data_IF_411420828262
#
_entry.id   IF_411420828262
#
_cell.length_a   1.000
_cell.length_b   1.000
_cell.length_c   1.000
_cell.angle_alpha   90.00
_cell.angle_beta   90.00
_cell.angle_gamma   90.00
#
_symmetry.space_group_name_H-M   'P 1'
#
loop_
_entity.id
_entity.type
_entity.pdbx_description
1 polymer ?
#
# COMPACT_ATOMS: atom_id res chain seq x y z
N UNK A 1 48.31 -38.24 -20.33
CA UNK A 1 48.24 -36.85 -20.06
C UNK A 1 47.82 -35.80 -20.65
N UNK A 2 46.45 -36.35 -21.08
CA UNK A 2 45.37 -35.25 -21.36
C UNK A 2 43.96 -35.13 -20.66
N UNK A 3 44.36 -34.94 -19.05
CA UNK A 3 43.25 -34.58 -18.41
C UNK A 3 43.16 -33.51 -17.48
N UNK A 4 43.48 -32.48 -18.03
CA UNK A 4 43.87 -30.95 -17.43
C UNK A 4 43.44 -29.90 -18.23
N UNK A 5 42.30 -29.41 -18.72
CA UNK A 5 42.00 -28.23 -19.62
C UNK A 5 40.23 -27.89 -19.84
N UNK A 6 39.96 -28.66 -18.87
CA UNK A 6 38.03 -28.20 -18.72
C UNK A 6 37.91 -27.70 -17.84
N UNK A 7 39.00 -26.99 -16.75
CA UNK A 7 38.25 -26.17 -15.59
C UNK A 7 38.49 -24.73 -15.86
N UNK A 8 38.45 -23.79 -16.81
CA UNK A 8 38.69 -22.97 -17.05
C UNK A 8 38.38 -21.63 -17.78
N UNK A 9 37.72 -23.09 -18.98
CA UNK A 9 35.68 -21.72 -19.44
C UNK A 9 34.80 -21.40 -18.39
N UNK A 10 34.18 -22.37 -16.88
CA UNK A 10 33.30 -22.45 -16.41
C UNK A 10 32.80 -21.16 -15.82
N UNK A 11 34.20 -20.65 -15.39
CA UNK A 11 34.14 -19.06 -14.84
C UNK A 11 33.99 -18.27 -15.32
N UNK A 12 34.59 -18.31 -16.63
CA UNK A 12 34.70 -17.19 -17.08
C UNK A 12 33.30 -16.87 -18.13
N UNK A 13 32.50 -18.14 -18.14
CA UNK A 13 31.07 -18.55 -19.05
C UNK A 13 30.41 -17.87 -17.84
N UNK A 14 30.28 -17.77 -16.41
CA UNK A 14 29.49 -17.76 -15.59
C UNK A 14 29.56 -16.45 -15.44
N UNK A 15 30.52 -15.68 -15.18
CA UNK A 15 31.08 -14.45 -15.04
C UNK A 15 30.18 -13.43 -15.95
N UNK A 16 30.31 -14.09 -17.52
CA UNK A 16 29.56 -13.21 -18.56
C UNK A 16 27.98 -13.76 -18.83
N UNK A 17 27.97 -14.15 -17.68
CA UNK A 17 26.31 -14.52 -17.49
C UNK A 17 25.81 -13.84 -16.38
N UNK A 18 26.75 -13.77 -15.27
CA UNK A 18 25.83 -12.76 -13.95
C UNK A 18 26.17 -11.18 -14.99
N UNK A 19 27.49 -10.83 -15.21
CA UNK A 19 27.55 -9.63 -16.12
C UNK A 19 25.97 -9.28 -16.84
N UNK A 20 25.68 -9.97 -17.91
CA UNK A 20 24.50 -9.98 -18.52
C UNK A 20 22.85 -9.92 -17.58
N UNK A 21 23.29 -10.84 -16.47
CA UNK A 21 22.16 -10.36 -15.60
C UNK A 21 22.39 -9.38 -14.97
N UNK A 22 23.22 -8.62 -14.81
CA UNK A 22 23.16 -6.99 -14.41
C UNK A 22 22.59 -6.37 -15.00
N UNK A 23 23.27 -6.31 -15.94
CA UNK A 23 22.99 -5.43 -17.25
C UNK A 23 21.45 -5.82 -17.52
N UNK A 24 21.10 -6.49 -17.83
CA UNK A 24 19.76 -6.57 -18.09
C UNK A 24 19.32 -6.08 -16.81
N UNK A 25 19.06 -6.53 -15.52
CA UNK A 25 18.57 -5.65 -14.46
C UNK A 25 18.78 -4.51 -14.43
N UNK A 26 19.79 -3.74 -14.35
CA UNK A 26 20.12 -2.47 -14.92
C UNK A 26 18.95 -1.37 -15.52
N UNK A 27 19.14 -2.07 -17.00
CA UNK A 27 18.12 -1.15 -18.12
C UNK A 27 16.34 -2.17 -17.76
N UNK A 28 16.28 -2.58 -17.15
CA UNK A 28 14.34 -3.05 -16.69
C UNK A 28 14.45 -2.05 -15.60
N UNK A 29 15.37 -1.46 -14.69
CA UNK A 29 14.31 -1.01 -13.38
C UNK A 29 15.08 0.21 -13.85
N UNK A 30 16.05 0.71 -14.79
CA UNK A 30 16.01 2.26 -15.64
C UNK A 30 14.49 2.59 -16.47
N UNK A 31 14.14 1.71 -17.08
CA UNK A 31 12.66 1.66 -18.20
C UNK A 31 11.99 1.24 -17.67
N UNK A 32 11.43 1.13 -15.98
CA UNK A 32 10.24 0.98 -15.48
C UNK A 32 10.35 2.16 -14.19
N UNK A 33 11.43 2.78 -13.78
CA UNK A 33 11.57 4.13 -13.36
C UNK A 33 11.40 5.16 -14.27
N UNK A 34 11.82 5.19 -15.53
CA UNK A 34 11.65 6.72 -16.48
C UNK A 34 9.85 5.95 -16.45
N UNK A 35 9.40 5.32 -16.79
CA UNK A 35 8.07 4.75 -17.43
C UNK A 35 7.04 5.64 -15.96
N UNK A 36 7.34 5.52 -14.58
CA UNK A 36 6.90 5.93 -13.07
C UNK A 36 7.29 7.59 -13.60
N UNK A 37 8.53 7.57 -13.57
CA UNK A 37 8.73 9.03 -13.87
C UNK A 37 7.86 10.19 -14.46
N UNK A 38 7.61 9.54 -15.63
CA UNK A 38 6.80 10.20 -16.77
C UNK A 38 5.41 10.13 -15.95
N UNK A 39 4.98 9.34 -15.48
CA UNK A 39 3.30 9.01 -15.25
C UNK A 39 3.06 9.96 -13.88
N UNK A 40 4.13 10.04 -13.06
CA UNK A 40 3.94 10.86 -11.69
C UNK A 40 4.08 11.54 -11.49
N UNK A 41 5.61 12.47 -12.52
CA UNK A 41 6.41 13.28 -11.95
C UNK A 41 6.09 14.40 -13.43
N UNK A 42 6.73 14.27 -14.18
CA UNK A 42 6.54 15.10 -15.19
C UNK A 42 5.31 15.82 -15.56
N UNK A 43 3.91 15.41 -15.15
CA UNK A 43 2.74 15.93 -15.80
C UNK A 43 2.38 16.69 -13.89
N UNK A 44 3.02 16.27 -12.62
CA UNK A 44 2.07 16.52 -11.38
C UNK A 44 2.29 18.09 -11.79
N UNK A 45 1.52 18.64 -10.51
CA UNK A 45 1.70 20.38 -10.27
C UNK A 45 2.70 19.95 -9.73
N UNK A 46 3.25 22.13 -9.98
CA UNK A 46 4.72 21.84 -9.89
C UNK A 46 4.73 21.68 -7.99
N UNK A 47 3.84 22.10 -7.01
CA UNK A 47 3.83 21.69 -5.87
C UNK A 47 3.84 20.17 -5.81
N UNK A 48 4.11 18.86 -6.34
CA UNK A 48 3.50 17.92 -6.03
C UNK A 48 5.00 17.16 -6.52
N UNK A 49 5.42 17.84 -7.48
CA UNK A 49 7.08 17.53 -7.96
C UNK A 49 7.98 16.28 -7.38
N UNK A 50 8.61 17.68 -6.46
CA UNK A 50 9.50 17.18 -5.51
C UNK A 50 9.01 16.07 -4.44
N UNK A 51 7.74 16.00 -4.06
CA UNK A 51 7.39 14.63 -3.16
C UNK A 51 7.20 13.35 -4.38
N UNK A 52 6.86 13.90 -5.20
CA UNK A 52 6.55 12.45 -6.62
C UNK A 52 7.84 12.07 -6.80
N UNK A 53 8.95 12.71 -6.94
CA UNK A 53 10.15 12.52 -7.48
C UNK A 53 10.40 11.13 -5.92
N UNK A 54 10.55 11.85 -5.26
CA UNK A 54 10.48 10.49 -3.78
C UNK A 54 10.04 9.40 -3.79
N UNK A 55 8.13 9.47 -4.35
CA UNK A 55 7.59 8.72 -4.70
C UNK A 55 7.74 7.49 -5.38
N UNK A 56 8.75 8.08 -6.46
CA UNK A 56 8.56 6.93 -7.59
C UNK A 56 9.93 6.21 -7.04
N UNK A 57 10.71 6.66 -6.50
CA UNK A 57 12.06 6.20 -5.89
C UNK A 57 11.39 5.27 -4.90
N UNK A 58 10.33 5.80 -4.10
CA UNK A 58 9.92 4.37 -2.70
C UNK A 58 9.11 3.25 -3.67
N UNK A 59 8.48 3.44 -4.68
CA UNK A 59 7.95 2.71 -5.73
C UNK A 59 8.71 1.82 -6.60
N UNK A 60 10.05 2.01 -6.72
CA UNK A 60 10.86 1.05 -7.08
C UNK A 60 11.43 -0.16 -6.03
N UNK A 61 11.61 0.29 -4.44
CA UNK A 61 11.74 -0.33 -3.98
C UNK A 61 10.42 -1.19 -3.23
N UNK A 62 9.24 -0.46 -3.27
CA UNK A 62 7.99 -0.80 -2.97
C UNK A 62 7.84 -2.30 -3.97
N UNK A 63 7.71 -2.65 -5.16
CA UNK A 63 7.75 -3.33 -6.11
C UNK A 63 8.44 -4.71 -5.70
N UNK A 64 9.90 -4.41 -5.25
CA UNK A 64 10.72 -5.67 -4.45
C UNK A 64 10.18 -6.14 -3.48
N UNK A 65 9.99 -5.32 -2.24
CA UNK A 65 9.34 -5.49 -1.10
C UNK A 65 8.01 -6.35 -1.09
N UNK A 66 6.93 -5.89 -1.96
CA UNK A 66 5.40 -6.78 -2.26
C UNK A 66 6.13 -7.60 -2.80
N UNK A 67 6.90 -8.22 -3.84
CA UNK A 67 7.14 -9.16 -4.28
C UNK A 67 7.24 -10.11 -2.82
N UNK A 68 8.58 -10.19 -2.05
CA UNK A 68 8.72 -10.77 -1.04
C UNK A 68 7.62 -10.94 -0.45
N UNK A 69 7.06 -9.61 0.27
CA UNK A 69 5.92 -10.23 0.93
C UNK A 69 4.76 -11.19 0.36
N UNK A 70 4.23 -10.68 -0.66
CA UNK A 70 3.08 -11.10 -1.25
C UNK A 70 2.91 -12.32 -1.84
N UNK A 71 4.15 -12.77 -2.99
CA UNK A 71 4.29 -13.55 -3.49
C UNK A 71 5.19 -14.65 -2.23
N UNK A 72 6.29 -14.05 -2.04
CA UNK A 72 7.05 -15.15 -1.12
C UNK A 72 6.65 -15.47 0.22
N UNK A 73 5.30 -14.98 0.71
CA UNK A 73 5.05 -15.14 2.41
C UNK A 73 5.83 -15.04 3.03
N UNK A 74 6.81 -13.30 2.89
CA UNK A 74 7.86 -13.31 4.03
C UNK A 74 6.72 -11.98 4.89
N UNK A 75 7.15 -12.31 6.01
CA UNK A 75 6.61 -11.43 6.79
C UNK A 75 7.22 -9.93 7.06
N UNK A 76 6.38 -9.01 7.06
CA UNK A 76 6.49 -7.69 7.16
C UNK A 76 8.11 -7.07 7.48
N UNK A 77 8.09 -7.25 9.27
CA UNK A 77 9.08 -7.47 9.62
C UNK A 77 10.47 -8.23 9.52
N UNK A 78 10.18 -9.10 9.19
CA UNK A 78 11.71 -10.07 8.64
C UNK A 78 12.76 -9.31 8.00
N UNK A 79 13.74 -9.65 8.67
CA UNK A 79 14.97 -8.47 8.67
C UNK A 79 15.46 -8.80 7.30
N UNK A 80 15.72 -9.82 6.74
CA UNK A 80 15.36 -10.60 4.99
C UNK A 80 14.92 -9.08 3.84
N UNK A 81 14.41 -8.95 4.32
CA UNK A 81 13.36 -7.32 3.65
C UNK A 81 14.23 -5.95 3.63
N UNK A 82 15.10 -5.99 5.01
CA UNK A 82 16.04 -4.66 5.43
C UNK A 82 16.44 -3.59 4.13
N UNK A 83 16.92 -4.31 3.36
CA UNK A 83 17.79 -3.99 1.96
C UNK A 83 17.04 -3.44 1.08
N UNK A 84 15.78 -3.74 1.07
CA UNK A 84 14.63 -2.99 0.11
C UNK A 84 13.32 -2.32 1.23
N UNK A 85 13.91 -2.24 2.31
CA UNK A 85 12.42 -2.24 3.61
C UNK A 85 12.85 -0.58 3.64
N UNK A 86 14.24 -0.33 4.15
CA UNK A 86 15.17 0.64 4.38
C UNK A 86 14.97 2.11 3.29
N UNK A 87 15.62 1.83 2.33
CA UNK A 87 15.99 3.10 1.54
C UNK A 87 14.03 3.07 0.57
N UNK A 88 13.15 2.07 0.77
CA UNK A 88 11.49 2.44 0.66
C UNK A 88 11.19 2.81 1.69
N UNK A 89 11.53 3.11 3.13
CA UNK A 89 10.96 3.53 4.05
C UNK A 89 11.38 5.35 3.88
N UNK A 90 12.69 5.31 3.77
CA UNK A 90 13.58 6.99 3.61
C UNK A 90 13.17 7.88 2.47
N UNK A 91 12.74 7.13 1.54
CA UNK A 91 12.31 7.70 0.32
C UNK A 91 10.84 7.98 0.65
N UNK A 92 9.49 7.22 1.20
CA UNK A 92 8.17 7.15 1.45
C UNK A 92 8.24 8.33 2.59
N UNK A 93 8.96 8.53 3.68
CA UNK A 93 8.79 9.85 4.64
C UNK A 93 9.57 10.54 4.26
N UNK A 94 10.44 10.96 3.29
CA UNK A 94 11.06 12.40 2.78
C UNK A 94 10.22 12.71 1.43
N UNK A 95 9.58 12.01 1.00
CA UNK A 95 8.19 12.51 -0.45
C UNK A 95 7.06 12.99 0.82
N UNK A 96 6.44 12.26 1.61
CA UNK A 96 5.28 12.28 2.77
C UNK A 96 5.64 13.58 3.64
N UNK A 97 6.81 14.37 3.91
CA UNK A 97 7.31 15.43 4.53
C UNK A 97 7.45 16.71 3.42
N UNK A 98 7.02 16.08 1.74
CA UNK A 98 6.95 17.44 1.16
C UNK A 98 5.44 17.30 0.50
N UNK A 99 4.95 16.30 1.04
CA UNK A 99 3.03 17.03 0.49
C UNK A 99 2.48 17.76 1.63
N UNK A 100 1.84 18.63 1.16
CA UNK A 100 0.96 19.44 2.15
C UNK A 100 0.28 18.86 2.79
N UNK A 101 -0.08 19.12 4.29
CA UNK A 101 -0.58 18.26 5.30
C UNK A 101 -2.08 17.64 4.64
N UNK A 102 -2.78 18.57 4.15
CA UNK A 102 -4.17 18.66 3.74
C UNK A 102 -4.20 17.95 2.50
N UNK A 103 -3.29 17.38 2.00
CA UNK A 103 -3.12 16.30 0.41
C UNK A 103 -3.25 15.35 0.80
N UNK A 104 -4.78 14.48 -0.30
CA UNK A 104 -5.83 13.22 -0.08
C UNK A 104 -4.58 12.62 -0.49
N UNK A 105 -3.53 12.98 -1.46
CA UNK A 105 -2.70 12.01 -1.57
C UNK A 105 -1.85 11.44 -0.63
N UNK A 106 -1.55 11.86 0.50
CA UNK A 106 -0.60 11.25 1.54
C UNK A 106 -1.32 10.05 2.17
N UNK A 107 -2.84 10.34 2.21
CA UNK A 107 -3.39 8.71 2.94
C UNK A 107 -3.82 7.68 1.59
N UNK A 108 -3.56 8.26 0.19
CA UNK A 108 -2.95 6.87 -0.52
C UNK A 108 -2.00 6.39 -0.56
N UNK A 109 -0.78 7.17 -0.36
CA UNK A 109 0.48 6.57 0.20
C UNK A 109 0.40 5.83 1.42
N UNK A 110 0.28 6.35 1.91
CA UNK A 110 0.23 5.38 3.41
C UNK A 110 -1.03 3.78 2.91
N UNK A 111 -1.43 3.81 2.57
CA UNK A 111 -2.35 2.68 2.00
C UNK A 111 -1.66 1.82 1.39
N UNK A 112 -0.93 2.55 0.25
CA UNK A 112 0.37 1.66 -0.50
C UNK A 112 1.19 1.09 0.23
N UNK A 113 1.43 1.72 1.24
CA UNK A 113 3.52 1.86 2.00
C UNK A 113 3.12 1.00 3.03
N UNK A 114 2.19 1.42 3.86
CA UNK A 114 2.00 0.71 5.33
C UNK A 114 0.99 -0.06 5.35
N UNK A 115 -0.44 -0.03 4.70
CA UNK A 115 -1.88 -0.96 4.82
C UNK A 115 -1.45 -2.32 4.08
N UNK A 116 -1.05 -1.59 2.32
CA UNK A 116 -1.20 -3.15 1.59
C UNK A 116 -0.44 -3.92 2.12
N UNK A 117 1.03 -3.56 2.64
CA UNK A 117 1.90 -4.72 2.69
C UNK A 117 1.58 -5.72 3.90
N UNK A 118 0.30 -5.32 5.01
CA UNK A 118 -0.03 -5.75 6.38
C UNK A 118 -0.68 -6.33 5.70
N UNK A 119 -1.81 -6.25 4.90
CA UNK A 119 -2.81 -7.41 4.38
C UNK A 119 -2.44 -8.55 3.59
N UNK A 120 -0.95 -8.36 3.46
CA UNK A 120 -0.45 -9.58 2.57
C UNK A 120 1.04 -10.28 2.96
N UNK A 121 1.11 -9.72 4.17
CA UNK A 121 2.28 -10.31 5.29
C UNK A 121 1.66 -12.00 5.93
N UNK A 122 2.77 -12.54 5.92
CA UNK A 122 2.12 -14.61 5.97
C UNK A 122 1.67 -14.21 7.44
N UNK A 123 1.68 -13.10 8.30
CA UNK A 123 1.46 -13.09 9.76
C UNK A 123 0.17 -12.23 9.65
N UNK A 124 0.02 -11.14 9.16
CA UNK A 124 -0.99 -10.32 8.51
C UNK A 124 -2.46 -10.90 8.17
N UNK A 125 -3.49 -10.94 9.19
CA UNK A 125 -4.52 -11.33 9.30
C UNK A 125 -5.27 -10.05 9.87
N UNK A 126 -7.05 -9.91 9.11
CA UNK A 126 -7.78 -9.09 10.16
C UNK A 126 -7.71 -9.58 11.71
N UNK A 127 -7.22 -8.55 12.67
CA UNK A 127 -7.73 -8.35 13.93
C UNK A 127 -6.21 -9.19 14.77
N UNK A 128 -5.13 -9.59 13.99
CA UNK A 128 -4.59 -10.24 14.30
C UNK A 128 -3.29 -9.19 14.91
N UNK A 129 -2.77 -8.14 14.42
CA UNK A 129 -1.83 -7.53 14.51
C UNK A 129 -0.97 -7.27 16.54
N UNK A 130 -2.11 -7.53 17.18
CA UNK A 130 -1.57 -7.18 18.51
C UNK A 130 -0.40 -8.64 18.66
N UNK A 131 -1.19 -9.43 18.13
CA UNK A 131 -0.98 -10.96 18.39
C UNK A 131 0.73 -11.21 18.11
N UNK A 132 0.74 -10.78 17.26
CA UNK A 132 1.84 -10.99 15.97
C UNK A 132 3.20 -9.75 16.14
N UNK A 133 2.88 -8.63 16.31
CA UNK A 133 3.80 -7.50 16.21
C UNK A 133 3.79 -6.32 17.40
N UNK A 134 2.61 -6.90 18.46
CA UNK A 134 2.77 -6.72 19.85
C UNK A 134 1.63 -4.85 20.03
N UNK A 135 0.96 -4.57 20.99
CA UNK A 135 0.39 -3.61 21.52
C UNK A 135 1.41 -2.41 20.67
N UNK A 136 1.92 -1.85 21.08
CA UNK A 136 2.76 -0.56 21.24
C UNK A 136 2.79 -0.70 19.78
N UNK A 137 3.10 -1.69 18.81
CA UNK A 137 2.80 -1.34 17.53
C UNK A 137 1.46 -1.35 16.49
N UNK A 138 0.70 -1.90 16.72
CA UNK A 138 -0.71 -1.83 16.33
C UNK A 138 -1.42 -0.42 17.18
N UNK A 139 -1.37 -0.19 17.83
CA UNK A 139 -1.74 0.91 18.64
C UNK A 139 -1.35 2.61 17.60
N UNK A 140 -0.07 2.08 17.02
CA UNK A 140 0.46 3.04 16.22
C UNK A 140 -0.07 3.21 15.08
N UNK A 141 -0.02 1.71 14.51
CA UNK A 141 -0.78 1.64 13.15
C UNK A 141 -2.46 2.52 13.11
N UNK A 142 -2.75 1.79 14.16
CA UNK A 142 -4.40 2.05 14.12
C UNK A 142 -4.49 3.47 14.21
N UNK A 143 -3.94 4.50 15.03
CA UNK A 143 -3.61 5.71 14.95
C UNK A 143 -3.82 6.20 14.29
N UNK A 144 -2.73 5.69 13.07
CA UNK A 144 -2.37 6.43 11.54
C UNK A 144 -3.35 5.97 10.31
N UNK A 145 -3.94 4.95 11.03
CA UNK A 145 -4.94 4.33 9.97
C UNK A 145 -6.00 5.67 10.27
N UNK A 146 -6.81 5.59 11.33
CA UNK A 146 -7.77 6.46 11.65
C UNK A 146 -6.97 8.00 11.12
N UNK A 147 -6.26 8.46 10.96
CA UNK A 147 -5.52 9.72 11.16
C UNK A 147 -5.30 9.74 9.20
N UNK A 148 -5.28 8.63 8.53
CA UNK A 148 -5.45 8.69 6.96
C UNK A 148 -6.42 8.40 6.53
N UNK A 149 -7.64 8.01 7.28
CA UNK A 149 -9.14 7.72 7.00
C UNK A 149 -9.44 9.05 7.02
N UNK A 150 -9.72 10.00 7.66
CA UNK A 150 -9.68 11.19 7.86
C UNK A 150 -9.17 12.40 7.01
N UNK A 151 -7.89 12.52 6.60
CA UNK A 151 -7.43 13.00 5.42
C UNK A 151 -7.85 12.57 3.78
N UNK A 152 -8.23 11.15 3.87
CA UNK A 152 -8.87 10.88 2.25
C UNK A 152 -10.01 11.10 2.60
N UNK A 153 -11.05 11.44 3.42
CA UNK A 153 -12.31 11.84 3.36
C UNK A 153 -12.34 13.14 3.18
N UNK A 154 -12.02 14.10 3.75
CA UNK A 154 -11.86 15.24 3.97
C UNK A 154 -11.17 16.19 2.70
N UNK A 155 -9.98 15.48 2.40
CA UNK A 155 -9.01 16.45 1.59
C UNK A 155 -9.35 16.35 0.23
N UNK A 156 -9.07 16.89 -0.56
CA UNK A 156 -9.07 16.54 -2.43
C UNK A 156 -7.70 16.00 -2.82
N UNK A 157 -7.59 15.83 -3.76
CA UNK A 157 -6.25 15.34 -4.31
C UNK A 157 -6.23 15.94 -5.25
N UNK A 158 -5.14 17.04 -5.53
CA UNK A 158 -4.98 18.23 -6.55
C UNK A 158 -4.58 17.92 -8.11
N UNK A 159 -4.75 16.42 -8.11
CA UNK A 159 -4.01 16.45 -9.31
C UNK A 159 -4.87 15.89 -10.28
N UNK A 160 -5.42 16.89 -11.32
CA UNK A 160 -6.78 16.40 -12.30
C UNK A 160 -6.63 15.39 -13.25
N UNK A 161 -5.05 14.82 -13.77
CA UNK A 161 -4.78 13.97 -14.65
C UNK A 161 -5.01 12.47 -14.02
N UNK A 162 -5.74 12.54 -12.74
CA UNK A 162 -5.86 10.93 -12.30
C UNK A 162 -7.66 10.90 -12.89
N UNK A 163 -7.59 11.10 -14.06
CA UNK A 163 -9.35 10.30 -14.16
C UNK A 163 -9.18 8.99 -14.42
N UNK A 164 -10.17 8.70 -12.94
CA UNK A 164 -10.54 7.36 -12.72
C UNK A 164 -10.03 6.89 -11.18
N UNK A 165 -9.43 7.61 -10.89
CA UNK A 165 -8.44 7.80 -9.56
C UNK A 165 -9.54 7.29 -8.25
N UNK A 166 -10.93 7.52 -8.89
CA UNK A 166 -12.02 7.48 -7.57
C UNK A 166 -12.47 6.46 -6.78
N UNK A 167 -12.37 5.23 -7.73
CA UNK A 167 -12.22 4.00 -7.41
C UNK A 167 -11.23 3.50 -6.80
N UNK A 168 -10.02 3.89 -6.89
CA UNK A 168 -8.87 3.63 -6.22
C UNK A 168 -8.90 4.44 -4.56
N UNK A 169 -9.87 5.56 -4.04
CA UNK A 169 -9.84 5.89 -3.55
C UNK A 169 -10.96 5.39 -2.55
N UNK A 170 -11.56 5.27 -3.76
CA UNK A 170 -12.69 4.21 -2.69
C UNK A 170 -12.24 2.85 -1.98
N UNK A 171 -11.62 2.29 -2.74
CA UNK A 171 -10.57 0.61 -2.62
C UNK A 171 -9.62 1.16 -1.32
N UNK A 172 -8.73 2.10 -1.20
CA UNK A 172 -7.99 2.75 0.24
C UNK A 172 -8.97 3.20 1.19
N UNK A 173 -10.00 3.87 0.58
CA UNK A 173 -11.10 3.73 1.94
C UNK A 173 -11.25 2.76 2.97
N UNK A 174 -12.10 1.85 1.66
CA UNK A 174 -12.53 0.95 2.34
C UNK A 174 -11.77 -0.49 3.38
N UNK A 175 -10.58 -1.02 2.33
CA UNK A 175 -9.06 -1.11 2.92
C UNK A 175 -8.92 -0.88 4.27
N UNK A 176 -8.98 0.73 4.66
CA UNK A 176 -8.37 1.66 5.47
C UNK A 176 -9.12 1.11 6.80
N UNK A 177 -10.57 1.36 6.88
CA UNK A 177 -11.66 1.23 7.52
C UNK A 177 -11.97 -0.05 7.99
N UNK A 178 -12.10 -1.04 7.04
CA UNK A 178 -11.52 -2.66 7.42
C UNK A 178 -10.65 -3.02 8.51
N UNK A 179 -9.53 -2.62 7.87
CA UNK A 179 -8.53 -2.85 9.02
C UNK A 179 -8.91 -2.26 10.19
N UNK A 180 -9.00 -0.94 10.25
CA UNK A 180 -9.35 -0.30 11.60
C UNK A 180 -10.40 -0.75 12.59
N UNK A 181 -11.81 -1.60 11.56
CA UNK A 181 -12.63 -2.22 12.39
C UNK A 181 -12.26 -3.63 13.20
N UNK A 182 -11.32 -4.05 12.02
CA UNK A 182 -10.85 -5.39 12.17
C UNK A 182 -9.39 -5.43 13.83
N UNK A 183 -8.67 -4.44 13.49
CA UNK A 183 -7.45 -3.88 14.91
C UNK A 183 -8.33 -3.34 15.92
N UNK A 184 -9.70 -2.57 15.72
CA UNK A 184 -10.45 -2.35 16.61
C UNK A 184 -10.70 -3.16 17.89
N UNK A 185 -10.56 -4.42 17.51
CA UNK A 185 -10.88 -6.00 18.24
C UNK A 185 -9.55 -6.19 18.82
N UNK A 186 -9.62 -4.87 20.16
CA UNK A 186 -8.43 -5.47 21.50
C UNK A 186 -9.38 -6.57 22.16
N UNK A 187 -9.41 -8.35 21.48
CA UNK A 187 -9.88 -9.11 21.71
C UNK A 187 -8.70 -9.97 21.37
N UNK A 188 -8.14 -10.82 21.60
CA UNK A 188 -7.40 -11.87 20.97
C UNK A 188 -7.81 -12.91 20.58
N UNK A 189 -9.32 -13.03 20.64
CA UNK A 189 -10.21 -14.17 20.27
C UNK A 189 -11.24 -13.47 19.43
N UNK A 190 -10.81 -12.35 18.08
CA UNK A 190 -11.52 -12.47 17.08
C UNK A 190 -12.64 -12.64 16.87
N UNK A 191 -13.27 -11.95 17.37
CA UNK A 191 -14.98 -11.44 16.73
C UNK A 191 -15.66 -10.13 16.51
N UNK A 192 -16.25 -9.39 15.66
CA UNK A 192 -16.53 -7.89 15.79
C UNK A 192 -17.62 -7.86 16.99
N UNK A 193 -19.10 -8.34 16.89
CA UNK A 193 -19.98 -8.76 17.12
C UNK A 193 -20.34 -9.72 18.71
N UNK A 194 -19.03 -9.55 19.42
CA UNK A 194 -19.31 -9.81 21.18
C UNK A 194 -20.00 -8.76 21.79
N UNK A 195 -20.55 -9.06 22.99
CA UNK A 195 -21.68 -8.01 23.73
C UNK A 195 -20.09 -7.71 24.23
N UNK A 196 -19.00 -7.94 24.62
CA UNK A 196 -18.16 -7.06 25.06
C UNK A 196 -17.58 -5.59 24.31
N UNK A 197 -17.72 -6.36 22.78
CA UNK A 197 -17.02 -5.16 22.22
C UNK A 197 -18.32 -4.07 21.71
N UNK A 198 -19.63 -4.42 21.55
CA UNK A 198 -20.63 -3.43 21.70
C UNK A 198 -20.30 -2.85 23.14
N UNK A 199 -20.66 -3.62 24.10
CA UNK A 199 -19.98 -2.46 25.58
C UNK A 199 -18.90 -1.75 25.63
N UNK A 200 -17.73 -2.23 24.98
CA UNK A 200 -16.57 -1.12 25.08
C UNK A 200 -16.82 0.14 24.00
N UNK A 201 -17.21 -0.29 22.90
CA UNK A 201 -17.93 1.13 22.05
C UNK A 201 -18.49 2.27 22.51
N UNK A 202 -19.59 1.40 24.05
CA UNK A 202 -20.60 1.89 24.23
C UNK A 202 -19.84 2.97 25.81
N UNK A 203 -18.82 2.51 26.32
CA UNK A 203 -18.22 3.24 27.51
C UNK A 203 -16.91 3.59 27.17
N UNK A 204 -16.27 3.48 26.25
CA UNK A 204 -15.15 3.94 25.35
C UNK A 204 -15.51 5.10 24.63
N UNK A 205 -15.82 6.50 25.37
CA UNK A 205 -16.24 7.90 24.86
C UNK A 205 -15.37 8.14 23.59
N UNK A 206 -13.76 8.21 23.26
CA UNK A 206 -13.06 8.35 22.17
C UNK A 206 -13.14 7.06 21.09
N UNK A 207 -13.08 6.22 21.37
CA UNK A 207 -13.40 5.20 20.91
C UNK A 207 -14.98 5.30 19.92
N UNK A 208 -15.88 5.44 20.48
CA UNK A 208 -17.69 6.03 19.74
C UNK A 208 -17.06 7.27 18.88
N UNK A 209 -16.52 8.17 19.53
CA UNK A 209 -16.12 9.15 18.70
C UNK A 209 -15.82 9.20 17.31
N UNK A 210 -15.11 8.17 17.49
CA UNK A 210 -14.04 7.97 16.29
C UNK A 210 -14.47 7.18 14.83
N UNK A 211 -15.47 6.04 15.45
CA UNK A 211 -16.54 5.11 14.86
C UNK A 211 -17.45 6.18 14.02
N UNK A 212 -18.28 7.34 14.89
CA UNK A 212 -19.12 8.55 14.54
C UNK A 212 -18.42 9.01 13.38
N UNK A 213 -17.12 9.63 13.88
CA UNK A 213 -16.73 10.18 12.61
C UNK A 213 -16.20 9.54 11.21
N UNK A 214 -15.78 8.50 11.58
CA UNK A 214 -15.92 6.88 10.38
C UNK A 214 -17.26 7.24 9.40
N UNK A 215 -18.46 7.01 9.99
CA UNK A 215 -19.32 6.80 9.80
C UNK A 215 -19.77 8.00 8.94
N UNK A 216 -19.54 9.15 9.60
CA UNK A 216 -19.95 10.70 9.22
C UNK A 216 -18.93 10.39 7.31
N UNK A 217 -17.75 10.27 7.72
CA UNK A 217 -16.81 10.24 6.38
C UNK A 217 -17.19 9.80 5.55
N UNK A 218 -17.53 8.40 5.71
CA UNK A 218 -17.82 7.49 4.87
C UNK A 218 -19.24 7.95 3.77
N UNK A 219 -20.03 8.81 4.85
CA UNK A 219 -20.91 9.18 3.62
C UNK A 219 -20.81 10.84 2.82
N UNK A 220 -19.81 11.60 3.87
CA UNK A 220 -18.68 12.62 3.08
C UNK A 220 -18.20 11.68 1.64
N UNK A 221 -17.47 11.06 1.42
CA UNK A 221 -16.85 10.19 0.45
C UNK A 221 -17.66 9.82 -0.88
N UNK A 222 -18.74 8.64 -0.31
CA UNK A 222 -19.79 8.56 -0.60
C UNK A 222 -20.57 9.57 -1.75
N UNK A 223 -20.27 10.47 -1.28
CA UNK A 223 -21.45 11.72 -2.05
C UNK A 223 -20.93 12.20 -2.86
N UNK A 224 -19.53 12.48 -2.84
CA UNK A 224 -18.24 13.63 -3.16
C UNK A 224 -17.95 12.61 -4.14
N UNK A 225 -18.36 11.56 -5.01
CA UNK A 225 -17.94 10.52 -5.77
C UNK A 225 -19.27 9.99 -6.33
N UNK A 226 -20.31 10.15 -5.62
CA UNK A 226 -21.67 10.48 -6.84
C UNK A 226 -21.92 11.25 -6.95
N UNK A 227 -21.66 12.61 -6.61
CA UNK A 227 -21.79 13.97 -7.26
C UNK A 227 -21.10 13.55 -9.41
N UNK A 228 -19.41 13.57 -8.68
CA UNK A 228 -18.47 13.95 -9.50
C UNK A 228 -18.72 12.16 -10.75
N UNK A 229 -18.84 11.20 -10.38
CA UNK A 229 -18.83 9.95 -11.60
C UNK A 229 -20.21 8.83 -10.97
N UNK A 230 -21.41 9.11 -11.17
CA UNK A 230 -22.64 8.70 -11.30
C UNK A 230 -22.90 7.20 -11.74
N UNK A 231 -22.00 6.86 -12.57
CA UNK A 231 -21.91 5.34 -13.27
C UNK A 231 -21.05 4.50 -12.74
N UNK A 232 -20.40 4.86 -12.17
CA UNK A 232 -19.11 4.00 -11.55
C UNK A 232 -19.40 3.05 -10.36
N UNK A 233 -20.55 3.89 -9.34
CA UNK A 233 -21.20 3.03 -8.70
C UNK A 233 -22.00 2.04 -8.55
N UNK A 234 -22.74 1.64 -9.69
CA UNK A 234 -23.59 1.06 -9.76
C UNK A 234 -23.12 -0.33 -10.89
N UNK A 235 -21.98 -0.62 -11.07
CA UNK A 235 -21.51 -1.69 -11.42
C UNK A 235 -20.24 -2.93 -10.31
N UNK A 236 -19.72 -1.92 -9.56
CA UNK A 236 -18.63 -2.58 -9.37
C UNK A 236 -18.79 -2.55 -7.40
N UNK A 237 -19.26 -1.78 -6.95
CA UNK A 237 -20.09 -1.66 -5.63
C UNK A 237 -21.04 -2.45 -5.40
N UNK A 238 -21.25 -3.73 -6.34
CA UNK A 238 -22.70 -4.54 -5.93
C UNK A 238 -21.40 -5.83 -5.06
N UNK A 239 -21.83 -5.12 -3.33
CA UNK A 239 -21.76 -5.91 -2.41
C UNK A 239 -21.65 -7.44 -2.24
N UNK A 240 -21.77 -7.74 -3.58
CA UNK A 240 -22.21 -9.35 -3.39
C UNK A 240 -21.45 -9.86 -4.64
N UNK A 241 -20.35 -9.43 -5.16
CA UNK A 241 -19.33 -10.00 -6.60
C UNK A 241 -18.26 -10.16 -5.64
N UNK A 242 -17.54 -11.67 -5.31
CA UNK A 242 -16.57 -11.42 -4.32
C UNK A 242 -15.77 -10.83 -5.35
N UNK A 243 -14.90 -10.39 -3.36
CA UNK A 243 -13.70 -9.40 -3.37
C UNK A 243 -12.64 -10.30 -4.13
N UNK A 244 -12.69 -9.39 -5.70
CA UNK A 244 -11.32 -9.56 -6.48
C UNK A 244 -10.65 -8.08 -6.27
N UNK A 245 -10.03 -7.98 -5.36
CA UNK A 245 -8.94 -6.89 -5.52
C UNK A 245 -8.76 -6.20 -6.51
N UNK A 246 -8.92 -5.08 -7.15
CA UNK A 246 -8.45 -4.60 -8.38
C UNK A 246 -6.68 -4.36 -8.06
N UNK A 247 -6.29 -4.72 -6.58
CA UNK A 247 -4.96 -4.91 -6.90
C UNK A 247 -4.75 -6.57 -7.12
N UNK A 248 -5.55 -7.33 -7.31
CA UNK A 248 -5.43 -8.75 -8.60
C UNK A 248 -5.37 -8.12 -9.59
N UNK A 249 -6.09 -7.31 -9.78
CA UNK A 249 -5.90 -6.63 -11.67
C UNK A 249 -5.02 -5.70 -11.56
N UNK A 250 -4.44 -5.36 -11.10
CA UNK A 250 -2.81 -4.45 -10.98
C UNK A 250 -1.86 -5.47 -10.82
N UNK A 251 -1.72 -6.20 -10.01
CA UNK A 251 -0.80 -6.86 -10.11
C UNK A 251 -0.83 -7.78 -11.47
N UNK A 252 -1.81 -8.51 -11.32
CA UNK A 252 -2.20 -9.01 -13.18
C UNK A 252 -1.89 -8.73 -14.18
N UNK A 253 -2.23 -6.98 -14.29
CA UNK A 253 -1.88 -6.22 -15.32
C UNK A 253 -0.32 -5.74 -15.28
N UNK A 254 0.28 -5.99 -14.56
CA UNK A 254 1.49 -6.05 -14.16
C UNK A 254 2.56 -6.98 -14.86
N UNK A 255 1.58 -8.20 -14.53
CA UNK A 255 1.92 -9.48 -15.31
C UNK A 255 1.50 -10.02 -16.19
N UNK A 256 1.02 -9.82 -16.75
CA UNK A 256 -0.05 -9.71 -18.44
C UNK A 256 0.60 -9.12 -19.30
N UNK A 257 0.88 -8.18 -19.50
CA UNK A 257 1.97 -7.50 -20.48
C UNK A 257 3.35 -8.35 -20.70
N UNK A 258 3.17 -9.62 -20.77
CA UNK A 258 3.90 -10.96 -21.36
C UNK A 258 2.83 -11.50 -22.36
#
# INVERSE_FOLDING_TARGET
MLLYDRGFNIGKNIKKILLLIVLVFILINTWVYSLAYKKYVSQAPVNLKEARKDYVAAIMFHSYYTFFVNTLGIDLLNPILYPVKEPRDYYYHRGLNKLPIDEGERALWFNLFEVVPYNYSSEGHYGSMVQYYGLDFTQVFVNKLYKNIEILSLNKISDPELKNIYFKLCEAYINMVDIYLYELHLNEDGYLYKDENIKRVATDFDLYKRLENIYKWHNTIIWRYKKENPNILSSDLNIKSKWSSTYKVYCENIFLYS
#
